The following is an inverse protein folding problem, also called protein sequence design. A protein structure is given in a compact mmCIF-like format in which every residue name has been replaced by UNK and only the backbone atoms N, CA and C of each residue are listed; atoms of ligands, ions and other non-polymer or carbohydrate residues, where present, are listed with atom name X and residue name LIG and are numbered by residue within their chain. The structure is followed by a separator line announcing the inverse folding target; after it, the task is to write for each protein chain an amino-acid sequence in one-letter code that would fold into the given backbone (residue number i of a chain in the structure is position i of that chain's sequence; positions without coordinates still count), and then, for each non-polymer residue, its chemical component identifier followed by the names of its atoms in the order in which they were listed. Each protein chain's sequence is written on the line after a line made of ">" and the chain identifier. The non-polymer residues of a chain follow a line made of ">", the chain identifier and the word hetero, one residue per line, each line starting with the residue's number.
data_IF_378222091058
#
_entry.id   IF_378222091058
#
_cell.length_a   1.000
_cell.length_b   1.000
_cell.length_c   1.000
_cell.angle_alpha   90.00
_cell.angle_beta   90.00
_cell.angle_gamma   90.00
#
_symmetry.space_group_name_H-M   'P 1'
#
loop_
_entity.id
_entity.type
_entity.pdbx_description
1 polymer ?
#
# COMPACT_ATOMS: atom_id res chain seq x y z
N UNK A 1 -1.79 -67.20 1.39
CA UNK A 1 -2.28 -66.68 0.59
C UNK A 1 -3.14 -65.72 1.27
N UNK A 2 -3.61 -64.35 1.47
CA UNK A 2 -4.31 -63.48 2.54
C UNK A 2 -5.67 -64.19 2.88
N UNK A 3 -5.81 -64.63 3.21
CA UNK A 3 -7.63 -64.94 3.47
C UNK A 3 -8.14 -64.10 4.49
N UNK A 4 -8.26 -62.70 4.38
CA UNK A 4 -9.28 -61.82 4.85
C UNK A 4 -11.06 -61.88 4.36
N UNK A 5 -11.83 -61.74 5.66
CA UNK A 5 -12.74 -62.09 5.73
C UNK A 5 -13.19 -60.89 4.86
N UNK A 6 -14.31 -60.67 3.61
CA UNK A 6 -14.83 -60.41 2.71
C UNK A 6 -15.57 -58.52 3.54
N UNK A 7 -15.73 -58.64 5.13
CA UNK A 7 -16.08 -57.28 5.65
C UNK A 7 -14.71 -56.61 6.25
N UNK A 8 -13.82 -56.67 6.23
CA UNK A 8 -12.10 -56.40 6.27
C UNK A 8 -12.43 -55.35 5.17
N UNK A 9 -12.11 -55.83 3.75
CA UNK A 9 -11.74 -55.51 2.56
C UNK A 9 -12.49 -54.51 2.49
N UNK A 10 -13.71 -54.53 2.67
CA UNK A 10 -15.35 -53.54 2.32
C UNK A 10 -14.94 -52.28 3.45
N UNK A 11 -14.55 -52.59 4.48
CA UNK A 11 -14.41 -51.57 5.75
C UNK A 11 -13.28 -50.51 5.19
N UNK A 12 -11.57 -51.52 5.10
CA UNK A 12 -10.38 -50.65 4.42
C UNK A 12 -10.83 -49.73 2.97
N UNK A 13 -11.92 -50.21 2.38
CA UNK A 13 -12.15 -49.82 0.94
C UNK A 13 -12.89 -48.48 1.63
N UNK A 14 -14.27 -48.48 2.44
CA UNK A 14 -14.52 -47.28 3.07
C UNK A 14 -14.31 -46.42 3.83
N UNK A 15 -12.93 -46.42 4.63
CA UNK A 15 -11.83 -45.61 5.31
C UNK A 15 -11.05 -45.03 3.85
N UNK A 16 -10.81 -45.64 3.29
CA UNK A 16 -9.77 -45.31 1.96
C UNK A 16 -10.30 -44.06 1.41
N UNK A 17 -11.91 -44.09 1.02
CA UNK A 17 -12.89 -43.29 0.71
C UNK A 17 -13.38 -41.71 1.79
N UNK A 18 -13.32 -42.27 2.78
CA UNK A 18 -13.37 -41.20 3.72
C UNK A 18 -11.67 -40.30 3.76
N UNK A 19 -11.04 -41.03 4.11
CA UNK A 19 -9.83 -40.55 3.57
C UNK A 19 -9.56 -39.22 2.85
N UNK A 20 -9.60 -39.75 1.60
CA UNK A 20 -9.74 -39.18 0.71
C UNK A 20 -10.21 -37.90 0.01
N UNK A 21 -11.75 -38.45 0.86
CA UNK A 21 -12.44 -37.13 1.05
C UNK A 21 -12.10 -36.17 2.20
N UNK A 22 -11.47 -36.05 2.96
CA UNK A 22 -10.61 -35.95 4.06
C UNK A 22 -9.29 -34.61 3.57
N UNK A 23 -8.31 -35.39 2.64
CA UNK A 23 -7.40 -34.89 1.94
C UNK A 23 -7.74 -34.30 1.21
N UNK A 24 -8.80 -33.53 0.24
CA UNK A 24 -9.29 -33.27 -0.30
C UNK A 24 -9.95 -31.46 0.33
N UNK A 25 -10.74 -31.89 1.44
CA UNK A 25 -10.88 -30.57 2.67
C UNK A 25 -9.60 -29.77 2.87
N UNK A 26 -9.05 -30.94 3.47
CA UNK A 26 -7.64 -30.34 3.74
C UNK A 26 -6.74 -29.87 2.92
N UNK A 27 -6.88 -30.13 1.77
CA UNK A 27 -6.04 -28.85 0.33
C UNK A 27 -6.79 -27.90 0.56
N UNK A 28 -8.41 -28.20 0.94
CA UNK A 28 -8.90 -26.44 0.11
C UNK A 28 -9.05 -25.88 1.37
N UNK A 29 -8.78 -26.35 2.76
CA UNK A 29 -8.90 -25.38 4.14
C UNK A 29 -7.25 -24.77 3.75
N UNK A 30 -6.32 -25.42 3.23
CA UNK A 30 -4.61 -25.05 3.28
C UNK A 30 -4.94 -23.78 2.10
N UNK A 31 -5.46 -24.04 1.36
CA UNK A 31 -5.45 -22.98 0.27
C UNK A 31 -6.27 -21.70 0.88
N UNK A 32 -7.20 -21.68 1.37
CA UNK A 32 -7.67 -20.94 2.19
C UNK A 32 -7.26 -19.93 2.94
N UNK A 33 -6.34 -20.66 4.18
CA UNK A 33 -5.37 -20.06 4.82
C UNK A 33 -4.17 -19.58 4.17
N UNK A 34 -3.69 -19.76 3.18
CA UNK A 34 -2.95 -19.30 2.34
C UNK A 34 -3.25 -17.75 1.49
N UNK A 35 -4.42 -17.71 1.48
CA UNK A 35 -5.08 -16.73 0.86
C UNK A 35 -5.13 -15.35 1.98
N UNK A 36 -5.89 -15.45 3.18
CA UNK A 36 -5.99 -15.17 4.27
C UNK A 36 -4.39 -14.58 4.98
N UNK A 37 -3.36 -15.28 5.11
CA UNK A 37 -2.09 -14.97 5.15
C UNK A 37 -1.55 -13.69 3.82
N UNK A 38 -1.58 -14.53 2.61
CA UNK A 38 -1.04 -13.27 1.81
C UNK A 38 -1.91 -11.54 2.31
N UNK A 39 -3.18 -12.08 2.38
CA UNK A 39 -3.95 -10.37 2.57
C UNK A 39 -3.23 -9.85 3.97
N UNK A 40 -3.34 -10.29 5.02
CA UNK A 40 -2.13 -9.87 5.75
C UNK A 40 -0.95 -9.19 5.55
N UNK A 41 -0.16 -10.16 5.10
CA UNK A 41 1.14 -9.60 4.33
C UNK A 41 1.36 -7.96 4.02
N UNK A 42 0.38 -7.75 2.93
CA UNK A 42 0.28 -6.44 2.11
C UNK A 42 -0.30 -5.62 3.21
N UNK A 43 -0.99 -5.86 4.43
CA UNK A 43 -1.38 -4.97 5.46
C UNK A 43 -0.39 -4.23 6.15
N UNK A 44 0.24 -5.88 6.43
CA UNK A 44 1.82 -5.29 7.46
C UNK A 44 2.72 -4.48 6.44
N UNK A 45 3.03 -4.93 5.20
CA UNK A 45 3.68 -4.25 4.27
C UNK A 45 3.72 -2.56 4.40
N UNK A 46 1.97 -2.62 3.94
CA UNK A 46 1.81 -0.45 3.91
C UNK A 46 2.02 0.26 5.40
N UNK A 47 1.53 -0.89 6.16
CA UNK A 47 2.48 -0.73 7.69
C UNK A 47 3.61 0.05 8.12
N UNK A 48 4.52 -1.03 7.44
CA UNK A 48 5.88 -0.97 7.42
C UNK A 48 6.77 0.43 6.22
N UNK A 49 5.78 0.82 5.37
CA UNK A 49 6.28 1.93 5.02
C UNK A 49 6.67 3.35 5.31
N UNK A 50 7.85 3.37 4.85
CA UNK A 50 7.95 4.75 5.32
C UNK A 50 6.73 5.72 5.20
N UNK A 51 6.06 6.35 6.28
CA UNK A 51 5.36 7.50 6.13
C UNK A 51 5.91 8.41 4.95
N UNK A 52 5.20 8.98 4.15
CA UNK A 52 5.53 10.15 3.29
C UNK A 52 5.76 11.20 4.21
N UNK A 53 6.97 12.12 4.02
CA UNK A 53 7.39 13.10 5.05
C UNK A 53 6.29 14.96 5.21
N UNK A 54 4.97 14.22 5.25
CA UNK A 54 4.25 15.22 6.10
C UNK A 54 3.51 14.79 7.36
N UNK A 55 3.76 13.93 8.18
CA UNK A 55 2.33 13.70 9.18
C UNK A 55 3.47 14.24 10.30
N UNK A 56 4.12 14.96 10.19
CA UNK A 56 4.63 15.81 11.22
C UNK A 56 4.36 17.36 10.78
N UNK A 57 3.35 17.70 10.74
CA UNK A 57 2.82 18.74 11.59
C UNK A 57 2.79 18.70 13.05
N UNK A 58 4.06 19.21 13.49
CA UNK A 58 4.41 18.58 14.95
C UNK A 58 3.69 20.08 15.29
N UNK A 59 3.33 20.50 14.51
CA UNK A 59 2.97 22.66 15.65
C UNK A 59 1.81 22.96 14.60
N UNK A 60 0.48 22.23 14.72
CA UNK A 60 -0.36 22.81 14.44
C UNK A 60 -0.70 24.44 14.97
N UNK A 61 -0.39 23.80 16.26
CA UNK A 61 -0.23 25.09 17.45
C UNK A 61 0.49 26.78 17.41
N UNK A 62 1.61 26.42 16.29
CA UNK A 62 2.19 27.38 15.71
C UNK A 62 1.95 28.31 14.89
N UNK A 63 0.74 28.11 14.27
CA UNK A 63 -0.04 28.44 12.67
C UNK A 63 -0.22 29.66 13.59
N UNK A 64 -0.20 30.77 13.11
CA UNK A 64 -1.05 31.95 14.13
C UNK A 64 -2.54 31.87 13.52
N UNK A 65 -3.70 32.47 14.44
CA UNK A 65 -4.94 32.32 13.58
C UNK A 65 -5.38 32.79 12.78
N UNK A 66 -4.30 34.13 12.20
CA UNK A 66 -4.50 35.00 11.31
C UNK A 66 -4.09 34.65 9.78
N UNK A 67 -3.54 32.55 10.09
CA UNK A 67 -2.86 32.48 8.80
C UNK A 67 -4.23 31.89 7.87
N UNK A 68 -4.27 32.51 6.27
CA UNK A 68 -2.73 33.01 5.94
C UNK A 68 -3.07 33.97 5.14
N UNK A 69 -2.09 34.77 6.39
CA UNK A 69 -1.95 36.67 5.98
C UNK A 69 -0.70 36.52 5.29
N UNK A 70 -0.13 37.40 4.05
CA UNK A 70 0.76 37.74 3.65
C UNK A 70 0.84 37.37 1.58
N UNK A 71 2.52 37.97 1.20
CA UNK A 71 2.28 37.47 -0.44
C UNK A 71 3.26 36.05 0.06
N UNK A 72 3.60 35.11 -0.91
CA UNK A 72 3.90 34.22 -1.67
C UNK A 72 5.20 34.33 -1.82
N UNK A 73 6.56 33.91 -1.44
CA UNK A 73 7.72 33.89 -1.73
C UNK A 73 8.81 32.08 -2.38
N UNK A 74 8.99 32.64 -3.52
CA UNK A 74 9.56 31.56 -3.34
C UNK A 74 11.65 31.77 -4.45
N UNK A 75 12.16 31.16 -3.10
CA UNK A 75 13.44 31.45 -3.30
C UNK A 75 14.49 30.39 -3.71
N UNK A 76 14.97 30.42 -4.47
CA UNK A 76 15.79 29.51 -5.37
C UNK A 76 15.09 27.82 -5.30
N UNK A 77 13.77 27.58 -5.22
CA UNK A 77 12.63 26.89 -4.92
C UNK A 77 13.46 25.67 -6.72
N UNK A 78 14.08 24.44 -6.48
CA UNK A 78 14.14 23.70 -7.31
C UNK A 78 13.20 22.15 -6.63
N UNK A 79 12.56 21.52 -8.00
CA UNK A 79 11.41 20.76 -7.44
C UNK A 79 11.89 19.24 -8.31
N UNK A 80 12.25 18.19 -7.68
CA UNK A 80 12.07 16.78 -9.17
C UNK A 80 10.63 16.02 -8.13
N UNK A 81 10.59 14.64 -9.32
CA UNK A 81 9.13 14.21 -8.64
C UNK A 81 9.83 12.83 -7.97
N UNK A 82 11.03 12.65 -8.31
CA UNK A 82 11.71 11.30 -7.87
C UNK A 82 13.48 12.25 -7.78
N UNK A 83 14.00 11.26 -7.00
CA UNK A 83 15.60 11.30 -6.81
C UNK A 83 16.51 11.14 -7.73
N UNK A 84 16.13 10.51 -9.00
CA UNK A 84 16.69 10.16 -10.22
C UNK A 84 16.22 10.79 -11.28
N UNK A 85 14.74 11.21 -11.16
CA UNK A 85 14.03 12.46 -12.37
C UNK A 85 15.27 13.37 -12.69
N UNK A 86 14.96 14.03 -13.69
CA UNK A 86 15.79 15.69 -13.86
C UNK A 86 14.84 16.29 -13.35
N UNK A 87 14.57 17.66 -12.72
CA UNK A 87 14.67 18.59 -12.15
C UNK A 87 13.41 18.97 -12.88
N UNK A 88 11.76 18.83 -12.22
CA UNK A 88 11.19 19.92 -13.30
C UNK A 88 11.13 21.39 -12.86
N UNK A 89 11.01 21.77 -11.90
CA UNK A 89 11.50 23.20 -11.81
C UNK A 89 13.13 23.54 -11.39
N UNK A 90 13.82 24.38 -11.67
CA UNK A 90 15.16 24.86 -11.27
C UNK A 90 14.80 26.16 -10.79
N UNK A 91 15.63 26.14 -9.78
CA UNK A 91 16.28 27.53 -9.27
C UNK A 91 15.00 29.23 -9.60
N UNK A 92 13.72 28.76 -9.23
CA UNK A 92 12.67 29.45 -9.14
C UNK A 92 12.64 30.32 -8.59
N UNK A 93 12.82 31.81 -8.43
CA UNK A 93 12.89 32.96 -7.89
C UNK A 93 12.00 34.30 -8.17
N UNK A 94 10.48 33.67 -7.38
CA UNK A 94 9.66 34.75 -7.41
C UNK A 94 9.05 35.40 -6.73
N UNK A 95 8.26 36.47 -6.50
CA UNK A 95 7.61 37.35 -5.35
C UNK A 95 6.39 37.38 -5.07
N UNK A 96 5.21 37.30 -5.03
CA UNK A 96 4.21 37.43 -5.20
C UNK A 96 3.28 38.37 -4.08
N UNK A 97 2.93 39.30 -4.36
CA UNK A 97 2.67 40.19 -3.18
C UNK A 97 0.94 39.98 -2.93
N UNK A 98 0.17 40.22 -1.44
CA UNK A 98 -0.98 40.19 -1.51
C UNK A 98 -1.62 40.85 -2.02
N UNK A 99 -3.44 39.67 -2.33
CA UNK A 99 -4.49 40.26 -3.52
C UNK A 99 -3.37 40.47 -4.89
N UNK A 100 -2.44 40.04 -5.15
CA UNK A 100 -2.16 40.34 -6.61
C UNK A 100 -2.66 38.51 -7.18
N UNK A 101 -3.06 39.28 -8.66
CA UNK A 101 -3.80 37.93 -9.63
C UNK A 101 -2.18 37.81 -10.27
N UNK A 102 -2.50 36.69 -9.98
CA UNK A 102 -1.32 35.90 -10.53
C UNK A 102 -1.39 34.66 -12.11
N UNK A 103 -1.54 34.30 -13.39
CA UNK A 103 -2.09 33.39 -14.19
C UNK A 103 -0.27 32.59 -14.40
N UNK A 104 -0.71 31.09 -14.72
CA UNK A 104 0.48 30.23 -14.67
C UNK A 104 -0.02 29.72 -16.41
N UNK A 105 0.99 30.25 -17.15
CA UNK A 105 0.91 29.91 -18.63
C UNK A 105 0.89 28.88 -18.86
N UNK A 106 0.24 27.70 -19.61
CA UNK A 106 0.50 26.27 -19.77
C UNK A 106 1.97 26.74 -21.30
N UNK A 107 2.94 25.73 -21.30
CA UNK A 107 3.61 26.14 -22.34
C UNK A 107 2.49 25.52 -23.88
N UNK A 108 2.78 26.45 -24.59
CA UNK A 108 2.12 26.05 -25.96
C UNK A 108 3.12 25.24 -26.77
N UNK A 109 2.53 23.69 -27.23
CA UNK A 109 3.05 22.75 -27.63
C UNK A 109 3.86 23.13 -28.82
#
# INVERSE_FOLDING_TARGET
>A
MIDLPISDLSLMLAYSFTLMGSIQWIIRLTVDVMIQMTSAERVIEYIDLEPEESSRVRNFQSIPPQWPIGGIVFDNLSFRYSSISPWALHNLNISIQPNEKVEVPSPKR
#
